data_IF_904889268602
#
_entry.id   IF_904889268602
#
_cell.length_a   1.000
_cell.length_b   1.000
_cell.length_c   1.000
_cell.angle_alpha   90.00
_cell.angle_beta   90.00
_cell.angle_gamma   90.00
#
_symmetry.space_group_name_H-M   'P 1'
#
loop_
_entity.id
_entity.type
_entity.pdbx_description
1 polymer ?
#
# COMPACT_ATOMS: atom_id res chain seq x y z
N UNK A 1 -29.42 -48.77 -4.66
CA UNK A 1 -30.37 -48.42 -5.24
C UNK A 1 -31.18 -47.27 -4.92
N UNK A 2 -30.96 -46.51 -5.54
CA UNK A 2 -31.91 -45.30 -5.33
C UNK A 2 -31.34 -44.17 -6.22
N UNK A 3 -32.40 -44.06 -7.97
CA UNK A 3 -32.16 -42.94 -8.54
C UNK A 3 -33.31 -41.90 -8.28
N UNK A 4 -32.96 -40.47 -8.61
CA UNK A 4 -33.92 -39.82 -8.88
C UNK A 4 -35.06 -38.65 -7.93
N UNK A 5 -33.84 -37.70 -7.77
CA UNK A 5 -35.47 -36.28 -8.04
C UNK A 5 -33.85 -35.03 -8.98
N UNK A 6 -35.35 -34.59 -10.04
CA UNK A 6 -35.19 -33.39 -10.98
C UNK A 6 -34.12 -32.25 -10.59
N UNK A 7 -33.18 -31.67 -11.25
CA UNK A 7 -32.68 -30.61 -12.17
C UNK A 7 -34.22 -29.45 -12.27
N UNK A 8 -33.49 -28.23 -12.72
CA UNK A 8 -33.48 -26.70 -12.44
C UNK A 8 -32.53 -26.12 -12.23
N UNK A 9 -31.70 -26.01 -12.85
CA UNK A 9 -31.67 -25.20 -13.77
C UNK A 9 -30.40 -25.49 -14.94
N UNK A 10 -30.96 -25.51 -16.15
CA UNK A 10 -30.02 -25.64 -17.50
C UNK A 10 -29.09 -24.25 -17.67
N UNK A 11 -28.47 -24.38 -18.22
CA UNK A 11 -27.75 -23.53 -18.96
C UNK A 11 -27.14 -21.90 -18.79
N UNK A 12 -25.84 -21.38 -18.50
CA UNK A 12 -24.68 -21.93 -19.27
C UNK A 12 -23.64 -20.93 -18.98
N UNK A 13 -22.50 -20.87 -19.45
CA UNK A 13 -20.92 -19.94 -19.07
C UNK A 13 -21.15 -19.89 -17.73
N UNK A 14 -19.49 -20.77 -17.77
CA UNK A 14 -17.96 -20.04 -18.59
C UNK A 14 -17.47 -18.88 -17.80
N UNK A 15 -16.91 -19.20 -16.71
CA UNK A 15 -16.26 -18.36 -16.14
C UNK A 15 -15.62 -19.08 -15.29
N UNK A 16 -14.34 -19.65 -15.36
CA UNK A 16 -13.08 -20.50 -14.92
C UNK A 16 -13.10 -19.51 -13.75
N UNK A 17 -13.33 -19.53 -12.52
CA UNK A 17 -12.38 -18.88 -11.17
C UNK A 17 -11.10 -19.27 -11.93
N UNK A 18 -10.32 -18.39 -11.96
CA UNK A 18 -8.82 -18.26 -12.33
C UNK A 18 -8.23 -18.74 -10.96
N UNK A 19 -7.39 -20.05 -10.84
CA UNK A 19 -6.85 -20.40 -9.38
C UNK A 19 -5.27 -19.48 -9.53
N UNK A 20 -4.79 -18.28 -9.71
CA UNK A 20 -3.62 -18.14 -9.87
C UNK A 20 -3.46 -16.67 -9.58
N UNK A 21 -4.41 -16.11 -8.33
CA UNK A 21 -4.09 -14.35 -7.72
C UNK A 21 -3.76 -14.97 -6.08
N UNK A 22 -3.94 -16.25 -5.31
CA UNK A 22 -3.59 -16.55 -4.30
C UNK A 22 -2.15 -16.69 -4.00
N UNK A 23 -1.06 -17.33 -5.00
CA UNK A 23 0.42 -17.44 -4.41
C UNK A 23 1.58 -16.64 -4.71
N UNK A 24 0.55 -15.36 -5.13
CA UNK A 24 2.21 -14.74 -5.83
C UNK A 24 2.57 -13.83 -4.39
N UNK A 25 1.82 -13.36 -3.41
CA UNK A 25 2.07 -12.75 -2.54
C UNK A 25 1.80 -13.83 -1.20
N UNK A 26 2.74 -13.73 -0.21
CA UNK A 26 2.40 -13.96 1.35
C UNK A 26 1.30 -12.74 2.27
N UNK A 27 0.11 -13.25 2.16
CA UNK A 27 -1.10 -12.27 2.78
C UNK A 27 -1.04 -12.30 3.69
N UNK A 28 -0.11 -13.26 4.85
CA UNK A 28 0.23 -13.45 5.96
C UNK A 28 0.95 -12.39 6.35
N UNK A 29 1.80 -11.70 5.55
CA UNK A 29 2.99 -10.85 6.04
C UNK A 29 2.26 -9.57 5.94
N UNK A 30 1.21 -9.19 5.07
CA UNK A 30 0.70 -8.18 5.22
C UNK A 30 0.35 -7.16 6.26
N UNK A 31 0.72 -5.78 5.97
CA UNK A 31 0.66 -4.91 7.19
C UNK A 31 -1.03 -4.01 7.00
N UNK A 32 -1.71 -4.04 7.42
CA UNK A 32 -2.95 -3.06 7.53
C UNK A 32 -2.07 -1.70 7.85
N UNK A 33 -2.93 -0.97 6.91
CA UNK A 33 -3.01 0.54 7.14
C UNK A 33 -3.59 1.17 6.63
N UNK A 34 -3.82 2.38 7.02
CA UNK A 34 -4.95 3.36 6.46
C UNK A 34 -4.62 4.81 6.37
N UNK A 35 -4.45 5.11 5.10
CA UNK A 35 -4.41 6.55 4.44
C UNK A 35 -5.05 7.65 5.21
N UNK A 36 -5.94 7.96 5.86
CA UNK A 36 -6.64 8.09 6.84
C UNK A 36 -6.46 8.30 7.89
N UNK A 37 -5.91 7.08 8.37
CA UNK A 37 -4.86 7.18 9.91
C UNK A 37 -3.54 7.83 9.54
N UNK A 38 -2.93 7.78 8.41
CA UNK A 38 -1.98 8.18 8.04
C UNK A 38 -1.94 9.85 8.02
N UNK A 39 -2.95 9.99 7.74
CA UNK A 39 -3.14 11.62 7.10
C UNK A 39 -3.91 12.61 8.52
N UNK A 40 -4.29 12.22 9.54
CA UNK A 40 -5.40 12.32 10.40
C UNK A 40 -4.56 11.77 11.86
N UNK A 41 -4.22 10.35 11.76
CA UNK A 41 -4.01 9.98 13.40
C UNK A 41 -2.55 10.34 13.47
N UNK A 42 -1.64 10.43 12.15
CA UNK A 42 -0.38 10.99 12.47
C UNK A 42 0.14 9.46 11.88
N UNK A 43 1.90 9.88 10.89
CA UNK A 43 2.81 9.00 10.26
C UNK A 43 3.62 8.38 11.87
N UNK A 44 3.98 8.88 12.53
CA UNK A 44 5.14 8.46 13.65
C UNK A 44 4.29 7.52 14.72
N UNK A 45 3.08 7.41 14.83
CA UNK A 45 2.49 6.91 15.53
C UNK A 45 3.02 5.15 14.56
N UNK A 46 2.48 5.27 13.51
CA UNK A 46 2.26 4.42 12.29
C UNK A 46 3.60 3.74 12.08
N UNK A 47 4.56 4.17 12.65
CA UNK A 47 6.20 3.97 12.11
C UNK A 47 6.95 3.47 13.20
N UNK A 48 5.52 3.47 14.35
CA UNK A 48 6.52 3.01 16.23
C UNK A 48 5.90 1.31 15.55
N UNK A 49 4.36 1.57 15.35
CA UNK A 49 3.91 0.41 15.18
C UNK A 49 4.78 -0.73 14.08
N UNK A 50 5.48 -0.01 13.20
CA UNK A 50 5.97 -0.93 12.52
C UNK A 50 7.10 -1.32 12.78
N UNK A 51 8.14 -0.59 13.81
CA UNK A 51 9.69 -1.19 14.40
C UNK A 51 9.49 -2.19 14.87
N UNK A 52 8.87 -2.90 15.03
CA UNK A 52 9.33 -4.70 15.56
C UNK A 52 9.25 -5.66 14.22
N UNK A 53 8.99 -5.35 12.78
CA UNK A 53 8.77 -5.78 11.66
C UNK A 53 10.27 -5.05 10.79
N UNK A 54 10.51 -3.85 11.33
CA UNK A 54 11.63 -3.08 10.72
C UNK A 54 12.62 -3.90 11.45
N UNK A 55 12.62 -4.35 12.71
CA UNK A 55 14.17 -4.51 13.03
C UNK A 55 14.51 -6.30 12.52
N UNK A 56 13.02 -7.00 11.79
CA UNK A 56 14.03 -8.19 11.19
C UNK A 56 14.56 -8.22 9.90
N UNK A 57 14.51 -6.33 9.15
CA UNK A 57 14.68 -6.40 8.11
C UNK A 57 16.60 -5.22 8.11
N UNK A 58 16.83 -5.47 9.22
CA UNK A 58 17.62 -4.34 9.64
C UNK A 58 17.94 -3.25 9.58
N UNK A 59 16.78 -2.54 9.07
CA UNK A 59 16.39 -1.42 8.93
C UNK A 59 17.44 -0.41 10.00
N UNK A 60 17.67 1.23 9.77
CA UNK A 60 18.13 1.69 10.52
C UNK A 60 17.00 2.94 10.88
N UNK A 61 16.69 2.94 12.28
CA UNK A 61 15.51 3.97 12.53
C UNK A 61 15.41 5.75 12.18
N UNK A 62 14.53 6.41 11.08
CA UNK A 62 14.31 7.33 11.00
C UNK A 62 13.53 7.60 12.08
N UNK A 63 14.65 9.14 12.67
CA UNK A 63 14.03 9.92 13.46
C UNK A 63 12.66 10.94 12.69
N UNK A 64 11.72 10.99 13.07
CA UNK A 64 10.31 11.58 12.75
C UNK A 64 9.74 12.70 13.67
N UNK A 65 9.87 13.63 13.14
CA UNK A 65 8.99 14.66 13.79
C UNK A 65 7.54 15.31 13.22
N UNK A 66 6.66 15.78 13.84
CA UNK A 66 5.44 15.81 13.59
C UNK A 66 5.39 17.84 14.15
N UNK A 67 4.56 18.10 13.25
CA UNK A 67 3.90 19.51 13.25
C UNK A 67 2.69 19.54 12.91
N UNK A 68 1.71 19.83 14.18
CA UNK A 68 0.74 20.46 13.29
C UNK A 68 0.19 22.04 14.13
N UNK A 69 -0.62 22.37 13.12
CA UNK A 69 -0.95 23.78 13.33
C UNK A 69 -2.35 23.84 13.29
N UNK A 70 -3.15 24.41 14.49
CA UNK A 70 -4.22 24.16 14.88
C UNK A 70 -4.88 25.73 14.27
N UNK A 71 -4.07 26.41 14.45
CA UNK A 71 -4.71 27.92 14.21
C UNK A 71 -4.49 28.03 12.33
N UNK A 72 -3.88 27.71 11.95
CA UNK A 72 -3.87 27.34 10.10
C UNK A 72 -4.05 25.67 9.75
N UNK A 73 -5.13 25.19 9.96
CA UNK A 73 -5.35 23.49 9.78
C UNK A 73 -4.18 23.45 8.69
N UNK A 74 -3.39 22.99 9.20
CA UNK A 74 -1.88 22.05 8.76
C UNK A 74 -0.81 20.96 9.64
N UNK A 75 -0.65 20.03 8.53
CA UNK A 75 -0.08 18.90 8.93
C UNK A 75 1.53 18.35 8.46
N UNK A 76 2.17 18.75 9.04
CA UNK A 76 3.50 18.59 8.15
C UNK A 76 4.74 17.45 9.18
N UNK A 77 4.80 16.78 8.59
CA UNK A 77 6.32 15.62 9.00
C UNK A 77 7.21 15.94 8.29
N UNK A 78 8.42 15.76 9.86
CA UNK A 78 9.81 16.07 9.32
C UNK A 78 10.69 14.64 9.36
N UNK A 79 11.36 14.13 8.01
CA UNK A 79 12.20 13.07 8.72
C UNK A 79 13.54 13.28 7.57
N UNK A 80 14.32 12.30 7.98
CA UNK A 80 16.10 12.08 6.79
C UNK A 80 16.37 13.76 6.64
N UNK A 81 16.25 14.46 7.14
CA UNK A 81 16.06 15.93 6.73
C UNK A 81 15.49 16.57 5.41
N UNK A 82 14.45 16.18 4.79
CA UNK A 82 13.33 16.31 4.28
C UNK A 82 12.01 16.75 5.38
N UNK A 83 11.06 17.26 4.58
CA UNK A 83 9.83 17.89 4.67
C UNK A 83 8.65 17.41 3.92
N UNK A 84 7.54 17.04 5.03
CA UNK A 84 6.67 16.62 3.85
C UNK A 84 5.30 17.15 4.35
N UNK A 85 4.46 17.98 3.56
CA UNK A 85 3.48 18.85 3.63
C UNK A 85 2.51 17.72 3.57
N UNK A 86 1.41 16.98 4.40
CA UNK A 86 0.56 16.01 4.36
C UNK A 86 -0.69 16.72 4.21
N UNK A 87 -1.10 17.71 4.96
CA UNK A 87 -2.19 18.87 4.85
C UNK A 87 -1.74 19.86 4.61
N UNK A 88 -1.97 21.40 3.58
CA UNK A 88 -2.33 22.26 3.55
C UNK A 88 -3.84 23.41 2.98
N UNK A 89 -4.62 22.68 2.97
CA UNK A 89 -5.64 22.79 2.91
C UNK A 89 -7.08 21.51 2.09
N UNK A 90 -8.32 22.05 1.79
CA UNK A 90 -9.07 21.12 1.28
C UNK A 90 -9.05 19.94 0.48
N UNK A 91 -8.39 19.06 0.09
CA UNK A 91 -8.04 18.52 -0.64
C UNK A 91 -7.84 17.27 0.02
N UNK A 92 -9.36 16.39 0.70
CA UNK A 92 -8.88 15.42 1.81
C UNK A 92 -7.69 14.00 1.05
N UNK A 93 -8.39 13.59 -0.04
CA UNK A 93 -8.00 12.70 -1.10
C UNK A 93 -6.73 12.94 -1.09
N UNK A 94 -5.93 14.35 -1.95
CA UNK A 94 -4.48 14.58 -1.75
C UNK A 94 -4.13 14.19 -0.79
N UNK A 95 -4.61 14.46 0.44
CA UNK A 95 -3.53 14.10 1.75
C UNK A 95 -3.26 13.22 2.62
N UNK A 96 -4.64 12.33 2.14
CA UNK A 96 -4.06 10.86 2.02
C UNK A 96 -3.21 10.49 1.42
N UNK A 97 -2.64 10.58 0.02
CA UNK A 97 -2.45 9.89 -1.25
C UNK A 97 -0.73 11.10 -0.53
N UNK A 98 -0.48 11.81 0.02
CA UNK A 98 0.38 12.06 0.35
C UNK A 98 0.91 11.99 1.22
N UNK A 99 0.35 11.38 2.85
CA UNK A 99 0.75 10.70 3.62
C UNK A 99 0.93 9.28 3.34
N UNK A 100 0.30 8.55 2.42
CA UNK A 100 1.26 7.14 1.92
C UNK A 100 2.61 7.40 1.25
N UNK A 101 2.19 8.89 0.48
CA UNK A 101 4.12 8.60 -0.12
C UNK A 101 4.78 9.29 1.08
N UNK A 102 4.64 9.84 1.58
CA UNK A 102 5.92 10.09 3.08
C UNK A 102 5.81 8.96 3.75
N UNK A 103 4.81 8.08 4.32
CA UNK A 103 4.62 7.20 5.27
C UNK A 103 5.95 5.99 4.50
N UNK A 104 5.71 5.63 3.21
CA UNK A 104 6.68 4.84 2.79
C UNK A 104 7.75 5.28 2.13
N UNK A 105 8.14 6.24 1.50
CA UNK A 105 9.25 7.15 1.59
C UNK A 105 10.10 6.77 2.82
N UNK A 106 10.01 7.28 4.29
CA UNK A 106 10.25 7.22 5.67
C UNK A 106 10.87 5.62 5.97
N UNK A 107 9.71 5.13 5.83
CA UNK A 107 10.05 3.59 5.87
C UNK A 107 11.54 3.15 4.87
N UNK A 108 11.41 3.25 3.73
CA UNK A 108 12.56 2.48 2.59
C UNK A 108 13.32 3.46 3.15
N UNK A 109 13.91 4.85 3.75
CA UNK A 109 15.01 5.46 3.88
C UNK A 109 15.33 4.45 5.02
N UNK A 110 14.88 4.32 5.95
CA UNK A 110 15.21 3.52 6.64
C UNK A 110 15.66 2.05 6.42
N UNK A 111 15.44 1.48 5.59
CA UNK A 111 15.60 0.14 5.07
C UNK A 111 16.76 0.43 3.75
N UNK A 112 17.61 1.36 3.23
CA UNK A 112 18.69 1.70 2.44
C UNK A 112 19.70 0.87 1.92
N UNK A 113 20.31 0.13 3.25
CA UNK A 113 21.04 -0.96 3.85
C UNK A 113 20.65 -2.32 3.64
N UNK A 114 19.25 -2.54 3.47
CA UNK A 114 18.74 -4.09 3.23
C UNK A 114 17.96 -4.36 1.87
N UNK A 115 17.97 -5.84 1.80
CA UNK A 115 17.39 -6.56 0.61
C UNK A 115 16.00 -6.15 0.05
N UNK A 116 15.51 -5.82 1.76
CA UNK A 116 14.12 -5.49 1.47
C UNK A 116 14.04 -4.02 1.38
N UNK A 117 12.16 -3.94 0.53
CA UNK A 117 11.86 -2.51 0.56
C UNK A 117 10.78 -2.82 0.91
N UNK A 118 9.71 -1.85 1.80
CA UNK A 118 8.58 -1.57 1.64
C UNK A 118 7.56 -1.46 0.68
N UNK A 119 6.60 -2.17 0.10
CA UNK A 119 6.23 -1.62 -0.71
C UNK A 119 4.55 -1.67 -0.50
N UNK A 120 4.00 -0.47 -1.29
CA UNK A 120 2.28 -0.36 -1.00
C UNK A 120 1.13 -1.51 -1.54
N UNK A 121 0.10 -2.14 -0.94
CA UNK A 121 -0.43 -2.80 -1.36
C UNK A 121 -2.06 -2.23 -1.89
N UNK A 122 -2.60 -2.89 -2.49
CA UNK A 122 -4.21 -1.71 -2.71
C UNK A 122 -5.23 -2.80 -1.67
N UNK A 123 -5.57 -2.48 -0.57
CA UNK A 123 -6.77 -3.65 0.38
C UNK A 123 -8.06 -3.69 0.18
N UNK A 124 -8.31 -2.46 -1.34
CA UNK A 124 -9.66 -2.16 -1.04
C UNK A 124 -10.06 -1.07 -0.68
N UNK A 125 -10.70 -0.20 0.00
CA UNK A 125 -10.79 1.25 1.10
C UNK A 125 -9.84 1.81 1.14
N UNK A 126 -8.66 0.22 1.77
CA UNK A 126 -7.45 0.49 3.07
C UNK A 126 -6.26 0.07 2.43
N UNK A 127 -5.71 0.98 2.56
CA UNK A 127 -3.81 0.92 2.32
C UNK A 127 -3.50 -0.48 2.83
N UNK A 128 -2.29 -0.41 2.45
CA UNK A 128 -1.73 -1.72 3.04
C UNK A 128 -0.23 -2.13 2.65
N UNK A 129 0.80 -2.47 3.11
CA UNK A 129 1.74 -2.53 2.94
C UNK A 129 2.55 -3.92 3.34
N UNK A 130 3.78 -4.00 2.72
CA UNK A 130 4.99 -5.55 2.40
C UNK A 130 6.08 -5.56 2.28
N UNK A 131 6.57 -6.14 3.34
CA UNK A 131 8.43 -6.21 3.04
C UNK A 131 8.62 -7.24 1.92
N UNK A 132 9.29 -6.63 0.96
CA UNK A 132 9.63 -7.54 -0.50
C UNK A 132 11.22 -7.43 -0.87
N UNK A 133 11.72 -8.49 -1.19
CA UNK A 133 13.03 -8.14 -1.91
C UNK A 133 12.45 -7.81 -3.45
N UNK A 134 13.91 -7.53 -4.31
CA UNK A 134 13.63 -7.07 -5.17
C UNK A 134 12.80 -8.30 -6.49
N UNK A 135 13.13 -9.56 -6.02
CA UNK A 135 12.98 -10.78 -6.41
C UNK A 135 11.58 -10.94 -6.70
N UNK A 136 11.10 -10.76 -5.21
CA UNK A 136 9.94 -11.35 -5.20
C UNK A 136 8.85 -10.54 -5.34
N UNK A 137 9.33 -9.21 -5.33
CA UNK A 137 8.59 -7.35 -6.03
C UNK A 137 7.79 -7.75 -7.71
N UNK A 138 9.57 -8.49 -8.19
CA UNK A 138 8.78 -8.70 -9.88
C UNK A 138 7.87 -10.24 -9.68
N UNK A 139 8.36 -11.41 -9.25
CA UNK A 139 7.61 -12.32 -9.31
C UNK A 139 6.08 -12.24 -9.06
N UNK A 140 5.49 -10.97 -8.04
CA UNK A 140 4.70 -10.66 -7.65
C UNK A 140 3.49 -10.10 -8.61
N UNK A 141 4.39 -9.59 -9.44
CA UNK A 141 4.10 -8.16 -10.68
C UNK A 141 3.81 -9.10 -11.87
N UNK A 142 4.68 -10.33 -11.82
CA UNK A 142 4.49 -11.24 -13.01
C UNK A 142 3.30 -11.97 -12.85
N UNK A 143 3.20 -12.56 -11.55
CA UNK A 143 1.98 -13.57 -11.22
C UNK A 143 0.95 -13.02 -11.37
N UNK A 144 0.12 -12.12 -10.34
CA UNK A 144 -1.24 -10.96 -10.08
C UNK A 144 -1.13 -10.59 -11.16
N UNK A 145 -2.55 -11.13 -12.02
CA UNK A 145 -3.28 -10.72 -13.37
C UNK A 145 -3.62 -9.19 -13.75
N UNK A 146 -4.25 -8.55 -12.12
CA UNK A 146 -4.36 -7.49 -12.30
C UNK A 146 -3.74 -6.39 -11.65
N UNK A 147 -3.35 -5.28 -12.55
CA UNK A 147 -2.33 -4.38 -12.03
C UNK A 147 -2.73 -3.15 -10.99
N UNK A 148 -3.92 -3.12 -10.31
CA UNK A 148 -4.45 -2.52 -9.48
C UNK A 148 -4.04 -3.65 -7.88
N UNK A 149 -3.58 -4.36 -8.42
CA UNK A 149 -3.42 -5.22 -6.96
C UNK A 149 -1.96 -5.55 -7.19
N UNK A 150 -0.96 -4.88 -7.86
CA UNK A 150 0.43 -4.75 -7.97
C UNK A 150 0.74 -4.19 -7.00
N UNK A 151 1.56 -4.84 -5.96
CA UNK A 151 2.76 -3.72 -5.35
C UNK A 151 3.30 -2.54 -6.03
N UNK A 152 3.36 -1.71 -5.33
CA UNK A 152 3.96 -0.97 -5.65
C UNK A 152 4.95 0.58 -4.97
N UNK A 153 5.77 1.32 -5.49
CA UNK A 153 6.36 2.17 -4.32
C UNK A 153 5.21 3.52 -4.86
N UNK A 154 4.83 3.80 -3.98
CA UNK A 154 4.19 5.42 -3.99
C UNK A 154 5.32 6.29 -4.06
N UNK A 155 4.92 7.39 -5.19
CA UNK A 155 5.47 8.57 -5.62
C UNK A 155 4.35 10.22 -5.47
N UNK A 156 5.27 11.33 -5.67
CA UNK A 156 4.91 12.56 -5.06
C UNK A 156 4.02 12.91 -6.38
N UNK A 157 4.04 11.80 -7.52
CA UNK A 157 3.58 11.92 -8.91
C UNK A 157 2.24 12.17 -8.83
N UNK A 158 1.02 13.33 -9.07
CA UNK A 158 -0.18 12.92 -9.71
C UNK A 158 -0.75 12.98 -10.88
N UNK A 159 -1.90 11.84 -10.97
CA UNK A 159 -3.03 12.16 -10.27
C UNK A 159 -2.71 10.37 -9.80
N UNK A 160 -1.93 9.59 -9.76
CA UNK A 160 -1.83 8.02 -9.22
C UNK A 160 -0.80 7.90 -8.28
N UNK A 161 0.17 9.00 -8.00
CA UNK A 161 1.12 8.82 -6.79
C UNK A 161 1.73 7.08 -6.63
N UNK A 162 1.93 6.94 -8.18
CA UNK A 162 2.85 6.05 -8.53
C UNK A 162 1.90 4.33 -7.77
N UNK A 163 0.20 4.60 -7.94
CA UNK A 163 -0.19 3.12 -8.29
C UNK A 163 -0.62 2.58 -9.66
N UNK A 164 -0.29 1.60 -9.67
CA UNK A 164 -0.52 0.97 -10.97
C UNK A 164 -1.88 0.91 -11.43
N UNK A 165 -2.29 1.96 -12.09
CA UNK A 165 -3.51 1.81 -13.16
C UNK A 165 -3.83 1.13 -14.12
N UNK A 166 -4.83 0.37 -14.41
CA UNK A 166 -4.60 -0.41 -15.86
C UNK A 166 -4.90 0.83 -16.51
N UNK A 167 -4.15 1.03 -17.94
CA UNK A 167 -3.89 2.14 -18.63
C UNK A 167 -5.38 2.26 -19.21
N UNK A 168 -6.24 3.54 -18.79
CA UNK A 168 -7.60 3.51 -19.69
C UNK A 168 -7.38 3.60 -20.96
N UNK A 169 -7.56 2.92 -21.68
CA UNK A 169 -8.00 2.43 -23.18
C UNK A 169 -8.66 3.28 -23.74
N UNK A 170 -8.18 4.37 -24.38
CA UNK A 170 -8.93 5.76 -24.80
C UNK A 170 -9.90 5.50 -25.90
N UNK A 171 -11.08 5.98 -25.18
CA UNK A 171 -12.30 5.78 -25.91
C UNK A 171 -11.98 6.66 -27.78
#
# INVERSE_FOLDING_TARGET
>A
MFERFKHLFSSADGGGADPLDDDALDYEEVILLDAEDLAEGGILEAYEQLHPQLRQYDAVPIDIAEEIDSDEPSYTVFADGKRYDIWDKEDEDAAWALATVAFFEIVNAGLAGSDHRFYALYGGNDLSGIFLTDEQFRSAREGIAKRAHWPWIPTDQPPHYGFPVDEETPD
#
